data_IF_025129794348
#
_entry.id   IF_025129794348
#
_cell.length_a   1.000
_cell.length_b   1.000
_cell.length_c   1.000
_cell.angle_alpha   90.00
_cell.angle_beta   90.00
_cell.angle_gamma   90.00
#
_symmetry.space_group_name_H-M   'P 1'
#
loop_
_entity.id
_entity.type
_entity.pdbx_description
1 polymer ?
#
# COMPACT_ATOMS: atom_id res chain seq x y z
N UNK A 1 -13.10 22.46 -20.09
CA UNK A 1 -13.14 20.82 -20.23
C UNK A 1 -12.33 20.36 -18.81
N UNK A 2 -13.05 19.09 -18.78
CA UNK A 2 -12.57 18.38 -17.59
C UNK A 2 -10.91 17.85 -18.12
N UNK A 3 -10.68 16.92 -19.20
CA UNK A 3 -9.57 16.73 -19.18
C UNK A 3 -8.78 17.34 -20.10
N UNK A 4 -7.36 17.26 -20.57
CA UNK A 4 -6.60 18.46 -21.26
C UNK A 4 -6.63 17.90 -22.68
N UNK A 5 -7.00 18.87 -23.17
CA UNK A 5 -6.51 18.71 -24.76
C UNK A 5 -5.44 18.43 -25.01
N UNK A 6 -4.83 16.78 -25.47
CA UNK A 6 -3.95 16.16 -25.71
C UNK A 6 -3.84 15.83 -27.34
N UNK A 7 -2.03 15.85 -28.04
CA UNK A 7 -2.29 15.79 -29.37
C UNK A 7 -1.62 13.92 -29.78
N UNK A 8 -1.09 13.53 -28.78
CA UNK A 8 -0.63 11.94 -29.03
C UNK A 8 -0.14 11.76 -27.63
N UNK A 9 -0.57 10.16 -27.51
CA UNK A 9 -0.82 9.24 -26.57
C UNK A 9 0.72 9.55 -25.55
N UNK A 10 1.53 9.94 -26.00
CA UNK A 10 2.70 10.13 -25.39
C UNK A 10 2.78 11.36 -24.27
N UNK A 11 1.94 11.87 -24.82
CA UNK A 11 1.18 13.68 -23.77
C UNK A 11 0.75 13.41 -22.83
N UNK A 12 -0.03 11.80 -22.25
CA UNK A 12 -0.66 11.61 -21.51
C UNK A 12 0.01 10.97 -19.87
N UNK A 13 1.18 11.09 -20.26
CA UNK A 13 2.34 10.92 -19.12
C UNK A 13 3.16 12.00 -19.34
N UNK A 14 2.46 13.33 -19.82
CA UNK A 14 3.56 14.47 -19.13
C UNK A 14 2.39 15.06 -18.36
N UNK A 15 3.44 15.71 -17.07
CA UNK A 15 2.67 16.83 -16.57
C UNK A 15 2.36 17.97 -16.83
N UNK A 16 3.16 18.49 -17.28
CA UNK A 16 2.95 20.44 -17.73
C UNK A 16 1.52 19.83 -18.77
N UNK A 17 1.29 19.11 -19.12
CA UNK A 17 -0.09 19.13 -20.41
C UNK A 17 -1.23 18.29 -19.11
N UNK A 18 -0.80 17.45 -18.71
CA UNK A 18 -1.60 16.88 -17.76
C UNK A 18 -2.19 17.12 -16.23
N UNK A 19 -1.49 18.03 -15.56
CA UNK A 19 -1.74 18.25 -14.15
C UNK A 19 -1.47 19.41 -14.14
N UNK A 20 -0.76 20.53 -14.66
CA UNK A 20 -0.09 21.80 -14.46
C UNK A 20 -1.30 22.50 -14.48
N UNK A 21 -2.49 21.99 -15.69
CA UNK A 21 -3.36 23.50 -16.38
C UNK A 21 -4.56 22.78 -15.57
N UNK A 22 -4.73 21.92 -14.29
CA UNK A 22 -5.72 22.12 -13.68
C UNK A 22 -5.47 22.57 -12.12
N UNK A 23 -4.19 22.82 -12.09
CA UNK A 23 -3.97 23.39 -10.56
C UNK A 23 -5.07 24.52 -10.27
N UNK A 24 -5.74 25.46 -11.06
CA UNK A 24 -6.75 26.47 -10.74
C UNK A 24 -7.65 25.99 -10.49
N UNK A 25 -8.27 24.81 -10.37
CA UNK A 25 -9.40 24.19 -10.58
C UNK A 25 -9.21 23.53 -8.38
N UNK A 26 -8.42 23.34 -8.40
CA UNK A 26 -7.97 23.04 -6.94
C UNK A 26 -8.39 23.54 -6.20
N UNK A 27 -7.53 24.63 -6.57
CA UNK A 27 -7.85 26.17 -5.78
C UNK A 27 -8.85 26.62 -5.56
N UNK A 28 -9.75 26.77 -6.80
CA UNK A 28 -10.97 27.10 -6.99
C UNK A 28 -12.19 26.12 -6.26
N UNK A 29 -12.05 25.22 -6.46
CA UNK A 29 -13.23 24.01 -5.83
C UNK A 29 -14.19 24.05 -4.94
N UNK A 30 -13.16 24.73 -3.42
CA UNK A 30 -13.93 24.58 -2.33
C UNK A 30 -14.84 26.03 -2.27
N UNK A 31 -15.09 27.03 -2.67
CA UNK A 31 -15.85 28.18 -3.78
C UNK A 31 -16.73 27.34 -4.81
N UNK A 32 -16.45 26.60 -5.40
CA UNK A 32 -17.02 26.27 -6.54
C UNK A 32 -18.42 25.54 -6.01
N UNK A 33 -17.79 24.69 -4.43
CA UNK A 33 -18.74 23.39 -4.22
C UNK A 33 -20.00 24.58 -2.91
N UNK A 34 -19.64 25.27 -2.71
CA UNK A 34 -20.59 26.39 -2.05
C UNK A 34 -21.35 26.78 -2.64
N UNK A 35 -21.28 27.81 -3.56
CA UNK A 35 -21.65 28.31 -4.67
C UNK A 35 -22.58 27.23 -5.64
N UNK A 36 -22.42 25.76 -5.78
CA UNK A 36 -22.98 25.24 -6.86
C UNK A 36 -24.11 24.03 -6.05
N UNK A 37 -24.69 24.00 -5.52
CA UNK A 37 -25.06 23.16 -4.01
C UNK A 37 -26.01 22.23 -5.00
N UNK A 38 -26.76 23.16 -5.78
CA UNK A 38 -27.57 22.34 -6.83
C UNK A 38 -27.04 21.40 -8.37
N UNK A 39 -25.73 22.01 -8.26
CA UNK A 39 -25.13 21.29 -9.73
C UNK A 39 -24.11 20.27 -9.46
N UNK A 40 -23.97 19.60 -8.45
CA UNK A 40 -22.98 19.20 -7.48
C UNK A 40 -22.64 17.85 -9.11
N UNK A 41 -23.47 17.01 -9.60
CA UNK A 41 -23.41 16.46 -10.56
C UNK A 41 -22.29 16.84 -11.64
N UNK A 42 -23.15 17.63 -11.99
CA UNK A 42 -21.90 18.82 -13.12
C UNK A 42 -20.98 19.34 -12.76
N UNK A 43 -20.73 19.91 -11.28
CA UNK A 43 -19.70 20.16 -10.81
C UNK A 43 -18.40 18.66 -11.43
N UNK A 44 -18.76 17.98 -10.47
CA UNK A 44 -18.31 16.56 -10.28
C UNK A 44 -17.25 16.09 -11.86
N UNK A 45 -18.37 16.22 -13.17
CA UNK A 45 -17.53 15.67 -14.19
C UNK A 45 -17.08 16.69 -15.07
N UNK A 46 -17.36 18.10 -14.66
CA UNK A 46 -16.32 19.24 -15.23
C UNK A 46 -15.40 19.33 -14.52
N UNK A 47 -14.99 19.05 -13.53
CA UNK A 47 -13.91 19.08 -12.48
C UNK A 47 -13.04 17.60 -13.01
N UNK A 48 -11.53 17.98 -13.57
CA UNK A 48 -10.38 17.04 -13.36
C UNK A 48 -10.51 16.04 -12.73
N UNK A 49 -10.90 14.93 -13.34
CA UNK A 49 -11.04 13.46 -11.86
C UNK A 49 -9.30 13.82 -11.17
N UNK A 50 -8.32 13.68 -11.74
CA UNK A 50 -7.23 13.75 -10.73
C UNK A 50 -7.37 14.65 -9.34
N UNK A 51 -7.71 16.39 -9.85
CA UNK A 51 -8.37 17.13 -9.10
C UNK A 51 -9.31 16.59 -7.82
N UNK A 52 -10.31 15.92 -8.39
CA UNK A 52 -11.39 15.36 -7.45
C UNK A 52 -10.65 14.68 -6.41
N UNK A 53 -9.85 13.56 -7.45
CA UNK A 53 -9.59 12.70 -6.17
C UNK A 53 -8.08 12.86 -5.04
N UNK A 54 -7.39 14.12 -5.73
CA UNK A 54 -6.35 14.56 -4.82
C UNK A 54 -6.94 15.39 -3.92
N UNK A 55 -8.02 16.41 -4.13
CA UNK A 55 -8.89 16.79 -3.53
C UNK A 55 -9.52 16.54 -1.80
N UNK A 56 -9.72 15.03 -2.50
CA UNK A 56 -10.16 14.02 -1.22
C UNK A 56 -9.32 13.86 -0.70
N UNK A 57 -7.96 13.50 -0.91
CA UNK A 57 -7.03 13.27 -0.57
C UNK A 57 -6.78 14.26 0.87
N UNK A 58 -6.94 15.42 0.58
CA UNK A 58 -6.38 16.09 1.48
C UNK A 58 -7.08 16.35 2.42
N UNK A 59 -8.69 16.40 2.13
CA UNK A 59 -9.80 16.27 3.31
C UNK A 59 -9.58 15.09 4.09
N UNK A 60 -9.40 13.85 3.80
CA UNK A 60 -8.58 12.13 4.67
C UNK A 60 -7.82 12.63 5.34
N UNK A 61 -6.95 13.52 4.85
CA UNK A 61 -5.83 13.81 5.41
C UNK A 61 -5.97 14.84 6.66
N UNK A 62 -6.89 15.88 6.85
CA UNK A 62 -7.40 16.58 7.76
C UNK A 62 -8.30 15.97 8.48
N UNK A 63 -8.85 14.45 8.09
CA UNK A 63 -9.78 13.85 8.95
C UNK A 63 -9.05 12.94 9.95
N UNK A 64 -7.51 12.61 9.04
CA UNK A 64 -7.06 11.10 9.69
C UNK A 64 -6.31 12.22 11.11
N UNK A 65 -5.47 13.56 10.73
CA UNK A 65 -5.16 14.31 11.83
C UNK A 65 -5.81 14.60 13.12
N UNK A 66 -7.34 14.94 12.79
CA UNK A 66 -8.36 15.66 13.60
C UNK A 66 -8.85 14.26 14.66
N UNK A 67 -8.99 13.23 13.84
CA UNK A 67 -9.39 11.69 14.42
C UNK A 67 -8.19 10.98 15.30
N UNK A 68 -7.36 11.34 14.87
CA UNK A 68 -5.44 10.70 15.34
C UNK A 68 -5.47 11.63 17.18
N UNK A 69 -5.64 12.77 16.78
CA UNK A 69 -5.43 13.24 18.08
C UNK A 69 -6.53 13.64 19.30
N UNK A 70 -7.88 13.54 18.33
CA UNK A 70 -9.33 13.30 19.45
C UNK A 70 -9.22 12.18 20.00
N UNK A 71 -8.56 10.89 19.27
CA UNK A 71 -8.93 9.23 19.84
C UNK A 71 -7.44 8.71 20.40
N UNK A 72 -6.59 9.44 19.96
CA UNK A 72 -5.09 9.52 20.94
C UNK A 72 -4.80 8.10 20.30
N UNK A 73 -5.26 7.75 18.64
CA UNK A 73 -4.76 6.54 17.55
C UNK A 73 -4.29 7.06 16.31
N UNK A 74 -3.16 6.49 16.49
CA UNK A 74 -2.38 7.48 15.18
C UNK A 74 -2.41 6.14 13.66
N UNK A 75 -3.44 5.22 13.96
CA UNK A 75 -3.84 3.70 12.86
C UNK A 75 -5.08 4.37 12.30
N UNK A 76 -5.90 5.82 11.97
CA UNK A 76 -6.61 6.24 11.28
C UNK A 76 -6.73 5.89 9.29
N UNK A 77 -5.87 6.13 9.40
CA UNK A 77 -4.82 6.29 8.17
C UNK A 77 -4.71 4.32 7.25
N UNK A 78 -4.25 3.95 8.72
CA UNK A 78 -4.20 2.37 8.01
C UNK A 78 -5.84 1.72 8.12
N UNK A 79 -6.69 2.32 8.76
CA UNK A 79 -7.96 1.30 9.08
C UNK A 79 -8.37 1.75 7.06
N UNK A 80 -8.28 2.94 6.55
CA UNK A 80 -8.42 3.09 5.45
C UNK A 80 -7.30 2.76 4.49
N UNK A 81 -6.29 2.56 4.59
CA UNK A 81 -5.21 2.02 3.68
C UNK A 81 -5.67 0.96 2.46
N UNK A 82 -6.67 -0.15 2.97
CA UNK A 82 -6.96 -1.14 2.47
C UNK A 82 -8.00 -0.80 1.29
N UNK A 83 -8.88 0.58 1.51
CA UNK A 83 -10.13 0.86 1.32
C UNK A 83 -9.88 2.26 0.03
N UNK A 84 -8.87 3.34 0.31
CA UNK A 84 -9.06 4.23 -0.51
C UNK A 84 -7.95 3.81 -1.81
N UNK A 85 -7.56 3.07 -1.94
CA UNK A 85 -6.80 3.30 -3.49
C UNK A 85 -7.67 2.49 -4.49
N UNK A 86 -8.71 2.32 -4.14
CA UNK A 86 -9.61 0.81 -4.85
C UNK A 86 -10.52 2.41 -4.78
N UNK A 87 -10.90 2.74 -3.50
CA UNK A 87 -12.26 4.30 -4.03
C UNK A 87 -11.47 4.96 -5.09
N UNK A 88 -10.48 5.52 -5.37
CA UNK A 88 -9.67 6.34 -6.25
C UNK A 88 -9.43 6.40 -7.60
N UNK A 89 -9.39 4.76 -7.77
CA UNK A 89 -9.63 4.35 -9.19
C UNK A 89 -11.23 3.99 -9.76
N UNK A 90 -11.90 3.60 -8.50
CA UNK A 90 -13.89 3.19 -8.99
C UNK A 90 -14.31 4.98 -8.74
N UNK A 91 -13.46 5.82 -8.62
CA UNK A 91 -14.35 6.95 -8.63
C UNK A 91 -13.52 7.55 -10.41
N UNK A 92 -12.27 6.82 -10.83
CA UNK A 92 -12.62 7.26 -11.36
C UNK A 92 -12.95 5.96 -12.97
N UNK A 93 -13.05 5.23 -12.73
CA UNK A 93 -14.19 4.51 -13.47
C UNK A 93 -15.84 5.07 -13.78
N UNK A 94 -16.59 5.94 -12.38
CA UNK A 94 -17.68 6.51 -12.46
C UNK A 94 -17.21 7.41 -12.94
N UNK A 95 -16.03 8.64 -13.31
CA UNK A 95 -16.37 9.60 -13.67
C UNK A 95 -16.19 9.71 -14.76
N UNK A 96 -15.44 8.62 -15.85
CA UNK A 96 -15.59 8.78 -17.16
C UNK A 96 -16.99 8.28 -17.37
N UNK A 97 -17.59 6.88 -16.78
CA UNK A 97 -19.13 6.76 -17.26
C UNK A 97 -19.80 8.07 -16.77
N UNK A 98 -19.87 8.66 -16.42
CA UNK A 98 -20.66 9.84 -16.23
C UNK A 98 -20.31 11.49 -17.14
N UNK A 99 -19.13 11.49 -17.46
CA UNK A 99 -18.69 11.92 -18.14
C UNK A 99 -18.70 11.82 -19.75
N UNK A 100 -19.51 10.52 -20.05
CA UNK A 100 -19.38 9.92 -21.39
C UNK A 100 -18.18 9.07 -22.36
N UNK A 101 -17.56 9.05 -21.57
CA UNK A 101 -16.08 8.90 -21.89
C UNK A 101 -15.81 7.40 -21.96
N UNK A 102 -14.95 6.37 -22.93
CA UNK A 102 -14.61 5.17 -22.51
C UNK A 102 -13.92 4.86 -21.57
N UNK A 103 -14.38 3.59 -20.65
CA UNK A 103 -13.93 3.28 -19.43
C UNK A 103 -13.86 1.85 -19.15
N UNK A 104 -13.48 1.19 -20.17
CA UNK A 104 -13.56 -0.12 -20.49
C UNK A 104 -12.00 -0.95 -19.43
N UNK A 105 -11.28 0.23 -19.84
CA UNK A 105 -9.76 0.19 -19.09
C UNK A 105 -9.93 -0.20 -17.83
N UNK A 106 -10.36 1.59 -17.38
CA UNK A 106 -10.33 1.97 -15.59
C UNK A 106 -10.96 0.62 -15.26
N UNK A 107 -12.37 0.25 -15.97
CA UNK A 107 -12.87 -0.86 -15.39
C UNK A 107 -12.13 -2.09 -15.08
N UNK A 108 -11.00 -2.36 -16.10
CA UNK A 108 -9.94 -3.47 -15.59
C UNK A 108 -9.55 -3.15 -14.26
N UNK A 109 -8.79 -2.29 -14.30
CA UNK A 109 -7.66 -1.83 -12.99
C UNK A 109 -9.03 -1.94 -11.64
N UNK A 110 -10.15 -1.30 -11.94
CA UNK A 110 -11.10 -0.84 -10.70
C UNK A 110 -11.40 -2.42 -10.19
N UNK A 111 -11.80 -3.52 -11.13
CA UNK A 111 -11.56 -4.83 -10.67
C UNK A 111 -10.82 -5.35 -10.12
N UNK A 112 -9.71 -5.13 -10.73
CA UNK A 112 -8.22 -5.75 -9.95
C UNK A 112 -7.67 -4.90 -8.36
N UNK A 113 -8.43 -3.70 -8.36
CA UNK A 113 -7.81 -3.01 -7.02
C UNK A 113 -9.21 -3.64 -5.94
N UNK A 114 -10.94 -3.96 -6.45
CA UNK A 114 -11.46 -4.29 -5.96
C UNK A 114 -11.20 -5.67 -5.49
N UNK A 115 -10.32 -6.37 -6.03
CA UNK A 115 -9.45 -7.82 -5.48
C UNK A 115 -8.86 -7.71 -4.42
N UNK A 116 -7.64 -6.40 -4.87
CA UNK A 116 -7.04 -6.48 -3.78
C UNK A 116 -7.38 -5.76 -2.48
N UNK A 117 -8.44 -4.77 -2.47
CA UNK A 117 -8.94 -4.35 -1.60
C UNK A 117 -9.88 -5.15 -0.64
N UNK A 118 -10.24 -6.04 -1.32
CA UNK A 118 -11.44 -6.96 -0.68
C UNK A 118 -10.34 -7.87 0.10
N UNK A 119 -9.16 -8.28 -0.35
CA UNK A 119 -8.16 -9.10 0.44
C UNK A 119 -7.55 -8.73 1.76
N UNK A 120 -6.90 -7.07 1.06
CA UNK A 120 -6.61 -6.31 2.39
C UNK A 120 -7.25 -5.72 3.28
N UNK A 121 -8.53 -5.62 3.25
CA UNK A 121 -9.48 -5.37 3.95
C UNK A 121 -9.75 -6.86 5.03
N UNK A 122 -10.29 -7.52 4.53
CA UNK A 122 -10.05 -9.28 4.82
C UNK A 122 -8.81 -9.53 5.94
N UNK A 123 -7.83 -9.25 5.54
CA UNK A 123 -6.55 -9.55 6.15
C UNK A 123 -6.24 -8.55 7.72
N UNK A 124 -6.92 -7.27 7.42
CA UNK A 124 -6.76 -6.46 8.57
C UNK A 124 -7.93 -6.97 9.58
N UNK A 125 -9.09 -7.23 8.96
CA UNK A 125 -9.78 -7.59 9.58
C UNK A 125 -9.88 -8.84 10.87
N UNK A 126 -9.70 -9.44 9.82
CA UNK A 126 -8.89 -10.96 10.75
C UNK A 126 -8.23 -10.78 11.96
N UNK A 127 -7.16 -9.78 11.93
CA UNK A 127 -6.11 -9.73 12.72
C UNK A 127 -6.07 -8.44 13.67
N UNK A 128 -8.21 -8.38 13.78
CA UNK A 128 -8.60 -7.21 14.54
C UNK A 128 -8.39 -5.99 14.25
N UNK A 129 -8.04 -5.16 13.23
CA UNK A 129 -7.56 -4.11 13.03
C UNK A 129 -8.44 -2.92 12.99
N UNK A 130 -9.88 -3.25 12.88
CA UNK A 130 -11.22 -3.03 13.06
C UNK A 130 -11.67 -2.64 14.66
N UNK A 131 -11.37 -3.58 15.77
CA UNK A 131 -11.79 -3.39 16.53
C UNK A 131 -11.33 -1.93 17.32
N UNK A 132 -12.10 -1.68 18.45
CA UNK A 132 -12.00 -0.60 18.97
C UNK A 132 -10.89 -0.15 19.84
N UNK A 133 -10.00 0.65 19.83
CA UNK A 133 -8.75 0.68 20.48
C UNK A 133 -7.97 0.20 19.62
N UNK A 134 -7.69 -0.55 18.72
CA UNK A 134 -6.76 -1.03 17.99
C UNK A 134 -5.76 -0.47 17.19
N UNK A 135 -4.46 -0.50 17.59
CA UNK A 135 -3.24 0.41 17.08
C UNK A 135 -2.06 -0.29 16.55
N UNK A 136 -1.82 0.28 15.71
CA UNK A 136 -0.01 -0.08 15.41
C UNK A 136 0.71 0.00 15.98
N UNK A 137 1.28 -1.05 16.45
CA UNK A 137 2.39 -1.34 18.01
C UNK A 137 3.54 -0.24 17.85
N UNK A 138 3.94 -0.10 16.75
CA UNK A 138 5.14 0.84 15.84
C UNK A 138 5.09 1.97 16.15
N UNK A 139 3.68 2.46 16.89
CA UNK A 139 3.48 3.87 16.88
C UNK A 139 3.76 4.04 18.15
N UNK A 140 3.48 3.02 19.18
CA UNK A 140 3.94 3.36 20.46
C UNK A 140 5.42 3.39 21.02
N UNK A 141 6.64 2.98 19.68
CA UNK A 141 7.76 2.62 19.83
C UNK A 141 8.31 4.17 19.59
N UNK A 142 7.69 4.55 18.11
CA UNK A 142 8.71 5.64 17.62
C UNK A 142 7.95 6.82 18.63
N UNK A 143 6.53 7.19 19.02
CA UNK A 143 6.45 8.31 20.12
C UNK A 143 7.23 8.45 21.02
N UNK A 144 8.12 6.93 21.82
CA UNK A 144 8.85 7.14 23.19
C UNK A 144 9.94 7.85 22.89
N UNK A 145 10.67 7.78 21.27
CA UNK A 145 11.51 8.80 21.22
C UNK A 145 11.30 10.31 20.41
N UNK A 146 10.40 10.98 20.76
CA UNK A 146 9.89 12.09 20.54
C UNK A 146 9.13 12.91 21.13
N UNK A 147 9.76 13.85 21.39
CA UNK A 147 8.67 15.03 22.32
C UNK A 147 7.60 15.35 21.69
N UNK A 148 6.84 15.61 22.71
CA UNK A 148 4.95 16.15 22.41
C UNK A 148 4.91 16.74 21.09
N UNK A 149 5.35 17.75 20.60
CA UNK A 149 5.00 18.88 19.43
C UNK A 149 5.97 18.53 18.09
N UNK A 150 6.71 17.54 18.38
CA UNK A 150 7.27 16.80 17.25
C UNK A 150 6.83 15.49 16.88
N UNK A 151 6.16 14.72 17.49
CA UNK A 151 4.98 13.96 17.46
C UNK A 151 3.83 14.62 16.86
N UNK A 152 3.40 15.93 17.16
CA UNK A 152 2.35 16.28 16.65
C UNK A 152 2.43 17.03 14.88
N UNK A 153 3.58 17.85 15.08
CA UNK A 153 4.41 17.92 13.73
C UNK A 153 4.23 16.39 12.94
N UNK A 154 5.07 15.92 13.10
CA UNK A 154 5.12 14.61 12.36
C UNK A 154 3.23 12.95 12.28
N UNK A 155 2.29 13.64 13.22
CA UNK A 155 1.17 13.35 12.67
C UNK A 155 0.59 14.00 11.93
N UNK A 156 0.57 15.41 11.60
CA UNK A 156 0.05 16.15 10.72
C UNK A 156 0.89 15.99 9.34
N UNK A 157 2.38 15.81 9.13
CA UNK A 157 2.42 15.55 8.33
C UNK A 157 3.17 14.34 7.17
N UNK A 158 3.61 13.36 8.81
CA UNK A 158 3.68 11.99 8.30
C UNK A 158 2.62 11.00 8.08
N UNK A 159 2.53 10.58 9.17
CA UNK A 159 0.91 9.80 9.44
C UNK A 159 -0.38 9.83 8.85
N UNK A 160 -0.56 11.49 8.64
CA UNK A 160 -2.17 11.98 8.20
C UNK A 160 -1.84 12.03 6.58
N UNK A 161 -0.94 13.47 6.45
CA UNK A 161 -1.20 13.74 5.01
C UNK A 161 0.22 12.97 4.36
N UNK A 162 1.38 13.09 4.37
CA UNK A 162 2.17 12.02 3.15
C UNK A 162 1.15 10.79 2.72
N UNK A 163 0.80 9.92 3.90
CA UNK A 163 0.36 8.34 3.72
C UNK A 163 -1.35 8.92 3.33
N UNK A 164 -2.15 10.08 3.69
CA UNK A 164 -3.12 9.64 2.41
C UNK A 164 -2.90 10.31 0.59
N UNK A 165 -1.83 11.06 0.93
CA UNK A 165 -1.70 11.86 -0.36
C UNK A 165 -0.66 10.09 -1.09
N UNK A 166 -0.08 9.54 -0.21
CA UNK A 166 0.58 8.48 -1.09
C UNK A 166 -0.57 7.32 -1.42
N UNK A 167 -1.47 6.99 -0.92
CA UNK A 167 -2.55 6.43 -1.46
C UNK A 167 -3.32 6.94 -2.14
N UNK A 168 -3.56 8.03 -2.60
CA UNK A 168 -3.64 8.34 -3.71
C UNK A 168 -2.79 8.76 -5.28
N UNK A 169 -1.84 8.91 -4.47
CA UNK A 169 -0.50 8.95 -5.81
C UNK A 169 -0.19 7.41 -6.28
N UNK A 170 -0.10 6.24 -5.67
CA UNK A 170 0.13 5.16 -6.37
C UNK A 170 -0.85 4.28 -6.83
N UNK A 171 -2.13 4.80 -6.68
CA UNK A 171 -3.48 3.96 -7.26
C UNK A 171 -3.88 5.05 -8.58
N UNK A 172 -4.04 6.23 -8.22
CA UNK A 172 -5.07 6.93 -8.91
C UNK A 172 -4.53 7.54 -10.00
N UNK A 173 -2.92 7.76 -9.72
CA UNK A 173 -1.95 8.68 -10.56
C UNK A 173 -2.30 7.93 -12.02
N UNK A 174 -1.55 6.66 -11.78
CA UNK A 174 -1.17 5.82 -13.09
C UNK A 174 -2.48 5.44 -13.27
N UNK A 175 -3.45 5.13 -12.88
CA UNK A 175 -5.21 4.80 -13.10
C UNK A 175 -5.07 6.27 -14.36
N UNK A 176 -5.29 7.42 -13.67
CA UNK A 176 -5.17 8.67 -14.48
C UNK A 176 -4.60 8.74 -15.66
N UNK A 177 -3.71 8.44 -16.27
CA UNK A 177 -2.96 8.46 -16.91
C UNK A 177 -3.09 7.16 -18.52
N UNK A 178 -3.70 6.08 -17.90
CA UNK A 178 -4.35 5.04 -18.42
C UNK A 178 -5.92 5.53 -18.84
N UNK A 179 -6.37 6.30 -18.43
CA UNK A 179 -7.72 6.86 -18.58
C UNK A 179 -7.63 8.23 -19.86
N UNK A 180 -6.51 9.01 -19.81
CA UNK A 180 -5.97 9.85 -20.40
C UNK A 180 -5.89 9.02 -22.20
N UNK A 181 -4.98 7.96 -21.45
CA UNK A 181 -4.81 6.96 -23.09
C UNK A 181 -5.79 6.76 -24.28
N UNK A 182 -7.12 6.34 -23.36
CA UNK A 182 -8.15 6.26 -23.68
C UNK A 182 -9.01 7.47 -25.24
N UNK A 183 -8.48 8.67 -24.94
CA UNK A 183 -8.86 9.39 -26.26
C UNK A 183 -7.98 8.61 -27.32
N UNK A 184 -6.97 8.31 -27.39
CA UNK A 184 -6.25 7.61 -28.74
C UNK A 184 -6.90 6.38 -29.05
N UNK A 185 -6.81 5.60 -27.79
CA UNK A 185 -6.77 3.80 -27.31
C UNK A 185 -7.89 3.16 -26.82
N UNK A 186 -9.05 3.57 -27.01
CA UNK A 186 -10.04 3.42 -26.10
C UNK A 186 -10.62 1.91 -25.66
N UNK A 187 -10.38 0.96 -26.33
CA UNK A 187 -10.21 -0.64 -26.13
C UNK A 187 -9.92 -1.02 -25.41
N UNK A 188 -9.89 -2.44 -24.74
CA UNK A 188 -9.10 -3.16 -23.89
C UNK A 188 -7.93 -3.68 -24.90
N UNK A 189 -6.78 -3.65 -24.32
CA UNK A 189 -5.75 -4.12 -25.79
C UNK A 189 -5.04 -5.70 -24.68
N UNK A 190 -4.25 -6.77 -25.45
CA UNK A 190 -3.54 -7.85 -25.31
C UNK A 190 -3.09 -7.62 -24.02
N UNK A 191 -1.83 -6.47 -23.95
CA UNK A 191 -1.37 -6.03 -22.81
C UNK A 191 -2.10 -5.52 -21.63
N UNK A 192 -2.98 -4.96 -21.71
CA UNK A 192 -3.50 -4.41 -20.95
C UNK A 192 -4.36 -5.92 -20.20
N UNK A 193 -4.54 -6.35 -20.71
CA UNK A 193 -4.82 -8.21 -19.89
C UNK A 193 -3.77 -9.10 -19.36
N UNK A 194 -3.08 -8.86 -20.10
CA UNK A 194 -1.41 -9.40 -19.32
C UNK A 194 -0.91 -8.26 -18.26
N UNK A 195 -0.93 -7.42 -18.01
CA UNK A 195 -1.06 -6.48 -16.48
C UNK A 195 -1.82 -6.81 -15.90
N UNK A 196 -3.40 -6.71 -16.03
CA UNK A 196 -4.36 -7.28 -15.37
C UNK A 196 -3.94 -8.80 -14.58
N UNK A 197 -3.36 -9.88 -15.47
CA UNK A 197 -3.32 -10.97 -15.09
C UNK A 197 -2.19 -11.22 -13.65
N UNK A 198 -0.92 -10.25 -14.04
CA UNK A 198 0.35 -10.11 -12.93
C UNK A 198 0.07 -9.54 -11.90
N UNK A 199 -1.02 -8.87 -12.14
CA UNK A 199 -1.59 -8.31 -10.80
C UNK A 199 -2.21 -9.06 -10.07
N UNK A 200 -3.32 -9.89 -10.55
CA UNK A 200 -4.29 -10.93 -9.97
C UNK A 200 -3.12 -12.22 -9.17
N UNK A 201 -2.16 -12.18 -10.00
CA UNK A 201 -1.37 -13.54 -9.56
C UNK A 201 0.03 -12.54 -8.35
N UNK A 202 0.00 -11.58 -8.37
CA UNK A 202 0.26 -10.98 -7.14
C UNK A 202 -0.21 -11.00 -6.16
N UNK A 203 -1.63 -10.17 -5.76
CA UNK A 203 -2.78 -10.33 -5.11
C UNK A 203 -2.96 -11.72 -4.81
N UNK A 204 -2.86 -13.04 -5.50
CA UNK A 204 -2.76 -14.31 -5.05
C UNK A 204 -1.43 -14.79 -4.00
N UNK A 205 -0.67 -13.99 -4.56
CA UNK A 205 0.87 -14.26 -3.75
C UNK A 205 0.53 -13.88 -2.52
N UNK A 206 0.05 -12.35 -2.38
CA UNK A 206 -0.40 -11.79 -1.22
C UNK A 206 -1.01 -12.41 -0.32
N UNK A 207 -2.36 -12.83 -0.11
CA UNK A 207 -3.07 -14.07 0.14
C UNK A 207 -2.74 -15.26 0.28
N UNK A 208 -1.88 -15.85 0.23
CA UNK A 208 -1.12 -17.37 0.41
C UNK A 208 0.03 -16.79 1.50
N UNK A 209 0.80 -15.59 1.46
CA UNK A 209 1.71 -15.21 2.72
C UNK A 209 1.24 -14.60 3.69
N UNK A 210 -0.16 -13.44 3.39
CA UNK A 210 -0.37 -13.36 4.41
C UNK A 210 -1.73 -14.44 5.76
N UNK A 211 -2.27 -15.88 4.46
CA UNK A 211 -2.35 -16.90 4.95
C UNK A 211 -1.29 -17.82 5.87
N UNK A 212 -0.31 -18.05 5.13
CA UNK A 212 0.81 -18.64 5.83
C UNK A 212 1.20 -17.64 7.41
N UNK A 213 1.41 -16.44 7.48
CA UNK A 213 1.50 -15.64 8.68
C UNK A 213 0.78 -15.39 9.43
N UNK A 214 -0.31 -15.70 8.96
CA UNK A 214 -1.60 -15.91 10.07
C UNK A 214 -2.03 -17.23 10.63
N UNK A 215 -1.79 -18.34 10.07
CA UNK A 215 -1.60 -19.75 10.62
C UNK A 215 -0.48 -19.96 11.71
N UNK A 216 0.88 -19.48 11.21
CA UNK A 216 1.82 -19.56 12.10
C UNK A 216 1.55 -18.87 13.79
N UNK A 217 1.06 -17.39 13.37
CA UNK A 217 0.95 -16.45 14.35
C UNK A 217 -0.65 -16.88 15.31
N UNK A 218 -1.39 -17.43 15.08
CA UNK A 218 -2.74 -18.37 15.68
C UNK A 218 -2.44 -19.12 16.46
N UNK A 219 -1.11 -20.17 16.00
CA UNK A 219 -0.31 -21.36 16.34
C UNK A 219 0.32 -21.04 17.26
N UNK A 220 1.53 -19.80 17.34
CA UNK A 220 2.05 -19.76 18.55
C UNK A 220 1.10 -18.94 19.25
N UNK A 221 0.15 -17.95 19.38
CA UNK A 221 -0.54 -17.31 20.45
C UNK A 221 -1.07 -18.33 21.52
N UNK A 222 -1.54 -19.55 20.40
CA UNK A 222 -2.26 -20.84 21.33
C UNK A 222 -0.86 -21.79 22.31
N UNK A 223 0.44 -21.67 21.52
CA UNK A 223 1.32 -22.54 22.19
C UNK A 223 1.30 -21.73 23.30
N UNK A 224 1.75 -20.07 23.10
CA UNK A 224 1.68 -19.24 24.44
C UNK A 224 1.39 -19.47 25.47
N UNK A 225 -0.09 -19.59 25.16
CA UNK A 225 -0.83 -19.49 26.37
C UNK A 225 -1.38 -21.04 27.00
N UNK A 226 -1.60 -22.14 26.71
CA UNK A 226 -1.62 -23.56 26.78
C UNK A 226 -0.61 -24.44 26.93
N UNK A 227 0.92 -23.86 26.07
CA UNK A 227 2.07 -24.68 26.38
C UNK A 227 1.76 -26.07 25.37
N UNK A 228 0.75 -26.48 24.48
CA UNK A 228 0.57 -27.39 23.80
C UNK A 228 0.84 -26.63 22.41
N UNK A 229 1.78 -27.83 21.61
CA UNK A 229 2.05 -27.54 20.44
C UNK A 229 1.02 -27.64 19.32
N UNK A 230 0.32 -27.00 18.52
CA UNK A 230 -0.76 -27.42 17.76
C UNK A 230 -0.50 -27.93 16.58
N UNK A 231 -1.28 -29.27 16.14
CA UNK A 231 -1.04 -29.74 14.59
C UNK A 231 -0.29 -29.19 13.37
N UNK A 232 0.49 -29.94 13.02
CA UNK A 232 1.10 -29.29 11.88
C UNK A 232 2.81 -27.98 12.38
N UNK A 233 2.64 -27.92 13.37
CA UNK A 233 4.06 -27.46 14.42
C UNK A 233 4.86 -28.10 14.99
N UNK A 234 6.12 -27.64 15.05
CA UNK A 234 6.94 -28.33 16.04
C UNK A 234 7.47 -27.28 17.35
N UNK A 235 7.67 -27.83 17.86
CA UNK A 235 8.21 -26.77 19.23
C UNK A 235 9.52 -25.96 18.96
N UNK A 236 10.76 -26.92 18.53
CA UNK A 236 11.77 -25.81 18.09
C UNK A 236 11.26 -24.48 16.97
N UNK A 237 9.98 -24.64 16.11
CA UNK A 237 9.54 -23.49 15.14
C UNK A 237 8.69 -22.63 15.80
N UNK A 238 8.32 -22.86 16.92
CA UNK A 238 6.89 -21.88 17.26
C UNK A 238 8.20 -21.48 18.61
N UNK A 239 9.10 -22.44 19.05
CA UNK A 239 10.22 -21.65 20.16
C UNK A 239 11.08 -20.50 19.65
N UNK A 240 11.56 -20.90 18.13
CA UNK A 240 11.58 -19.84 17.75
C UNK A 240 11.17 -18.05 17.47
N UNK A 241 9.95 -18.13 17.57
CA UNK A 241 9.40 -17.13 17.11
C UNK A 241 8.82 -16.45 16.59
N UNK A 242 9.57 -16.67 14.79
CA UNK A 242 8.86 -16.03 13.64
C UNK A 242 8.63 -17.16 12.67
N UNK A 243 8.25 -16.94 11.43
CA UNK A 243 8.12 -17.72 10.23
C UNK A 243 9.11 -18.19 9.59
N UNK A 244 9.49 -19.48 9.36
CA UNK A 244 10.67 -19.46 8.13
C UNK A 244 10.79 -20.20 7.22
N UNK A 245 9.52 -20.85 6.68
CA UNK A 245 8.72 -21.79 5.94
C UNK A 245 7.74 -20.94 4.78
N UNK A 246 7.68 -22.21 4.02
CA UNK A 246 6.66 -21.79 2.39
C UNK A 246 7.48 -20.52 2.12
N UNK A 247 6.74 -19.49 1.87
CA UNK A 247 7.42 -18.27 1.26
C UNK A 247 8.54 -18.27 1.97
N UNK A 248 8.20 -17.59 3.31
CA UNK A 248 8.96 -17.02 4.56
C UNK A 248 10.79 -18.01 4.10
N UNK A 249 10.66 -18.96 3.81
CA UNK A 249 11.70 -20.00 3.55
C UNK A 249 12.28 -18.92 2.41
N UNK A 250 12.14 -18.11 1.53
CA UNK A 250 12.59 -17.35 0.52
C UNK A 250 12.71 -15.71 0.40
N UNK A 251 12.05 -15.35 1.06
CA UNK A 251 11.83 -14.02 1.10
C UNK A 251 10.94 -13.96 2.77
N UNK A 252 11.83 -12.70 3.29
CA UNK A 252 11.23 -12.19 4.97
C UNK A 252 9.88 -11.84 5.02
N UNK A 253 10.04 -10.88 3.74
CA UNK A 253 8.69 -10.02 3.71
C UNK A 253 7.75 -10.10 1.95
N UNK A 254 7.43 -11.76 1.92
CA UNK A 254 6.81 -12.09 0.49
C UNK A 254 5.53 -11.29 0.10
N UNK A 255 4.43 -10.80 1.03
CA UNK A 255 3.76 -10.41 1.64
C UNK A 255 4.09 -8.74 0.80
N UNK A 256 4.78 -8.29 1.54
CA UNK A 256 5.90 -7.07 1.15
C UNK A 256 6.22 -6.35 0.09
N UNK A 257 6.82 -7.48 -0.89
CA UNK A 257 7.23 -7.81 -2.04
C UNK A 257 6.03 -7.72 -2.96
N UNK A 258 5.15 -8.79 -2.71
CA UNK A 258 4.41 -8.68 -3.61
C UNK A 258 3.72 -7.00 -3.81
N UNK A 259 3.06 -7.08 -2.77
CA UNK A 259 2.58 -5.09 -2.60
C UNK A 259 3.23 -4.09 -3.21
N UNK A 260 4.62 -4.23 -3.54
CA UNK A 260 5.62 -3.11 -3.90
C UNK A 260 5.22 -3.27 -5.34
N UNK A 261 5.62 -4.60 -5.76
CA UNK A 261 5.78 -4.98 -7.17
C UNK A 261 4.24 -4.74 -7.78
N UNK A 262 2.69 -5.14 -7.32
CA UNK A 262 1.42 -4.40 -7.72
C UNK A 262 1.59 -3.27 -7.87
N UNK A 263 1.99 -2.40 -7.12
CA UNK A 263 1.87 -0.71 -7.53
C UNK A 263 3.56 -0.43 -8.28
N UNK A 264 3.72 -1.37 -9.09
CA UNK A 264 5.29 -0.99 -9.49
C UNK A 264 4.38 -1.15 -10.98
N UNK A 265 3.87 -2.58 -10.75
CA UNK A 265 3.24 -3.31 -12.13
C UNK A 265 1.83 -2.44 -12.50
N UNK A 266 1.25 -1.55 -11.76
CA UNK A 266 0.40 -0.34 -12.14
C UNK A 266 1.14 0.51 -13.09
N UNK A 267 1.88 1.06 -12.32
CA UNK A 267 2.77 2.19 -13.17
C UNK A 267 3.41 1.59 -14.32
N UNK A 268 4.16 0.50 -14.44
CA UNK A 268 4.26 0.21 -15.75
C UNK A 268 3.29 0.52 -16.94
N UNK A 269 2.21 -0.27 -16.24
CA UNK A 269 1.36 -0.68 -17.61
C UNK A 269 0.77 1.08 -17.59
N UNK A 270 0.75 1.95 -17.15
CA UNK A 270 0.19 3.09 -17.13
C UNK A 270 1.92 4.13 -18.22
N UNK A 271 3.43 3.69 -17.40
CA UNK A 271 4.29 3.70 -19.07
C UNK A 271 3.65 3.45 -20.48
N UNK A 272 3.31 2.33 -20.49
CA UNK A 272 3.31 1.28 -22.03
C UNK A 272 1.73 1.82 -22.05
N UNK A 273 0.60 1.92 -21.57
CA UNK A 273 -0.77 2.73 -22.55
C UNK A 273 -0.13 3.85 -22.81
N UNK A 274 0.74 4.92 -22.11
CA UNK A 274 1.09 6.19 -23.13
C UNK A 274 2.24 6.25 -23.64
N UNK A 275 2.69 5.32 -24.04
CA UNK A 275 3.79 4.76 -24.82
C UNK A 275 4.94 5.68 -24.35
N UNK A 276 5.51 6.02 -23.04
CA UNK A 276 6.81 6.39 -22.26
C UNK A 276 7.44 5.04 -21.89
N UNK A 277 8.55 5.24 -21.64
CA UNK A 277 9.59 4.43 -21.22
C UNK A 277 9.51 4.16 -19.66
N UNK A 278 9.61 6.04 -19.01
CA UNK A 278 9.41 6.44 -17.83
C UNK A 278 8.18 7.61 -18.01
N UNK A 279 7.72 7.73 -16.74
CA UNK A 279 6.95 8.85 -15.98
C UNK A 279 6.75 9.50 -15.06
N UNK A 280 6.17 10.46 -14.85
CA UNK A 280 6.09 10.90 -13.29
C UNK A 280 5.19 10.23 -12.52
N UNK A 281 4.04 9.38 -13.56
CA UNK A 281 3.15 8.58 -12.73
C UNK A 281 3.61 7.56 -11.85
N UNK A 282 5.23 7.84 -11.73
CA UNK A 282 5.39 6.49 -10.61
C UNK A 282 6.28 7.14 -9.41
N UNK A 283 6.00 8.42 -9.26
CA UNK A 283 6.29 8.65 -8.28
C UNK A 283 5.72 8.12 -6.88
N UNK A 284 4.55 8.09 -6.88
CA UNK A 284 3.28 7.47 -5.95
C UNK A 284 4.22 5.76 -5.53
N UNK A 285 4.63 5.08 -6.60
CA UNK A 285 5.02 3.64 -6.32
C UNK A 285 6.82 3.55 -6.04
N UNK A 286 7.01 4.56 -6.22
CA UNK A 286 9.09 4.82 -5.63
C UNK A 286 8.41 5.20 -4.34
N UNK A 287 7.46 6.32 -3.57
CA UNK A 287 7.82 6.61 -2.39
C UNK A 287 6.96 5.63 -1.36
N UNK A 288 6.01 4.39 -1.94
CA UNK A 288 5.84 3.45 -1.54
C UNK A 288 7.00 2.45 -1.14
N UNK A 289 7.70 2.51 -2.32
CA UNK A 289 9.03 1.18 -2.01
C UNK A 289 9.74 2.15 -0.96
N UNK A 290 10.29 3.36 -0.59
CA UNK A 290 10.59 3.81 0.50
C UNK A 290 10.01 3.56 1.79
N UNK A 291 8.80 3.73 1.68
CA UNK A 291 8.05 3.53 2.92
C UNK A 291 8.09 2.56 3.18
N UNK A 292 7.86 1.04 2.62
CA UNK A 292 8.18 0.11 2.82
C UNK A 292 9.52 -0.22 3.36
N UNK A 293 10.31 0.18 2.74
CA UNK A 293 11.89 -0.10 2.88
C UNK A 293 12.28 0.53 4.61
N UNK A 294 11.55 1.79 5.23
CA UNK A 294 11.50 2.00 6.62
C UNK A 294 10.83 1.56 6.96
N UNK A 295 9.82 1.00 7.02
CA UNK A 295 8.74 0.57 7.62
C UNK A 295 9.47 -0.95 7.95
N UNK A 296 9.96 -1.91 7.17
CA UNK A 296 10.48 -3.02 7.07
C UNK A 296 11.72 -3.09 7.82
N UNK A 297 12.66 -2.14 7.83
CA UNK A 297 13.72 -1.98 8.33
C UNK A 297 13.53 -1.92 10.63
N UNK A 298 12.31 -0.94 10.40
CA UNK A 298 12.04 -0.66 11.79
C UNK A 298 11.44 -1.97 12.73
N UNK A 299 10.52 -2.81 11.63
CA UNK A 299 9.68 -3.74 12.17
C UNK A 299 11.15 -4.87 12.39
N UNK A 300 12.02 -5.37 11.30
CA UNK A 300 12.79 -6.19 11.93
C UNK A 300 13.86 -6.10 13.29
N UNK A 301 14.31 -4.37 13.08
CA UNK A 301 15.18 -3.79 14.34
C UNK A 301 14.16 -4.64 15.69
N UNK A 302 12.97 -4.32 15.69
CA UNK A 302 12.19 -4.66 16.69
C UNK A 302 12.21 -6.02 16.97
N UNK A 303 12.33 -6.98 15.79
CA UNK A 303 11.99 -8.54 15.62
C UNK A 303 13.35 -8.95 16.24
N UNK A 304 14.73 -8.46 16.25
CA UNK A 304 16.06 -9.00 15.85
C UNK A 304 16.32 -8.71 17.50
N UNK A 305 15.22 -7.83 18.37
CA UNK A 305 15.48 -7.27 19.59
C UNK A 305 15.18 -8.35 20.61
N UNK A 306 13.59 -8.85 19.91
CA UNK A 306 13.25 -10.23 20.60
C UNK A 306 13.37 -11.77 20.51
N UNK A 307 13.66 -11.71 19.31
CA UNK A 307 14.42 -13.31 18.81
C UNK A 307 15.93 -13.28 17.95
N UNK A 308 16.94 -13.98 19.04
CA UNK A 308 18.18 -13.78 18.64
C UNK A 308 18.07 -14.85 17.23
N UNK A 309 17.60 -15.59 16.72
CA UNK A 309 17.93 -16.16 15.74
C UNK A 309 17.48 -15.80 14.58
N UNK A 310 16.95 -14.74 14.92
CA UNK A 310 16.60 -13.76 13.73
C UNK A 310 17.53 -13.32 12.98
N UNK A 311 19.08 -12.62 13.29
CA UNK A 311 20.07 -12.28 12.78
C UNK A 311 20.53 -13.40 11.56
N UNK A 312 20.40 -14.53 12.44
CA UNK A 312 20.92 -16.02 11.30
C UNK A 312 19.74 -16.04 10.19
N UNK A 313 18.79 -15.90 10.40
CA UNK A 313 17.70 -15.68 9.34
C UNK A 313 17.94 -14.63 8.33
N UNK A 314 18.28 -13.52 8.65
CA UNK A 314 18.31 -12.51 7.77
C UNK A 314 19.87 -12.31 6.91
N UNK A 315 20.98 -13.18 7.41
CA UNK A 315 21.47 -13.72 6.56
C UNK A 315 21.62 -15.06 5.25
N UNK A 316 20.46 -15.52 5.81
CA UNK A 316 20.40 -16.25 4.66
C UNK A 316 19.31 -15.93 3.45
N UNK A 317 18.42 -14.97 3.69
CA UNK A 317 17.00 -15.30 3.15
C UNK A 317 16.72 -13.63 2.85
N UNK A 318 16.90 -12.90 1.65
CA UNK A 318 16.59 -11.60 0.98
C UNK A 318 15.21 -10.97 1.92
N UNK A 319 15.56 -9.85 2.27
CA UNK A 319 14.59 -9.06 2.62
C UNK A 319 13.30 -9.18 1.90
N UNK A 320 13.07 -8.82 0.51
CA UNK A 320 12.21 -8.63 -0.12
C UNK A 320 11.90 -10.08 -1.47
N UNK A 321 13.38 -9.97 -2.31
CA UNK A 321 13.65 -10.49 -3.45
C UNK A 321 14.69 -11.40 -2.49
N UNK A 322 14.54 -13.56 -2.95
CA UNK A 322 15.22 -14.46 -2.64
C UNK A 322 16.55 -14.04 -3.35
N UNK A 323 17.94 -14.25 -2.32
CA UNK A 323 19.31 -14.70 -2.31
C UNK A 323 19.71 -15.37 -2.89
N UNK A 324 18.71 -16.87 -2.39
CA UNK A 324 19.27 -18.46 -2.62
C UNK A 324 18.42 -19.30 -3.64
N UNK A 325 17.98 -20.47 -4.40
CA UNK A 325 17.09 -20.92 -4.60
C UNK A 325 16.85 -22.34 -3.00
N UNK A 326 17.55 -22.36 -2.66
CA UNK A 326 17.48 -22.94 -1.23
C UNK A 326 16.83 -21.89 -0.19
N UNK A 327 15.80 -22.78 0.45
CA UNK A 327 15.32 -22.35 1.15
C UNK A 327 15.95 -21.81 2.60
N UNK A 328 15.52 -21.37 3.97
CA UNK A 328 16.44 -21.15 5.00
C UNK A 328 16.64 -22.43 5.58
N UNK A 329 17.95 -22.66 6.53
CA UNK A 329 18.22 -23.77 7.07
C UNK A 329 18.38 -23.41 8.69
N UNK A 330 17.96 -23.57 9.61
CA UNK A 330 18.02 -23.71 11.04
C UNK A 330 19.47 -23.69 11.20
N UNK A 331 19.88 -22.93 12.11
CA UNK A 331 21.44 -22.81 12.88
C UNK A 331 20.98 -24.75 13.79
N UNK A 332 22.26 -25.50 13.72
CA UNK A 332 22.24 -26.42 14.65
C UNK A 332 22.46 -26.23 16.20
N UNK A 333 22.92 -24.97 16.27
CA UNK A 333 23.42 -24.61 18.07
C UNK A 333 22.72 -23.22 18.23
N UNK A 334 21.48 -22.95 18.69
CA UNK A 334 20.38 -21.99 18.87
C UNK A 334 20.95 -21.31 20.44
N UNK A 335 21.82 -22.22 21.34
CA UNK A 335 21.98 -21.60 22.39
C UNK A 335 23.44 -20.46 22.56
N UNK A 336 23.73 -20.94 21.59
CA UNK A 336 25.07 -20.22 21.16
C UNK A 336 24.97 -18.98 20.58
N UNK A 337 23.95 -18.87 20.32
CA UNK A 337 23.86 -17.48 19.34
C UNK A 337 22.77 -17.06 20.47
N UNK A 338 22.24 -17.19 21.08
CA UNK A 338 21.64 -16.69 22.14
C UNK A 338 22.42 -16.04 22.98
N UNK A 339 23.42 -16.39 23.53
CA UNK A 339 24.71 -16.21 24.37
C UNK A 339 25.75 -14.93 23.33
N UNK A 340 25.97 -15.17 22.41
CA UNK A 340 26.27 -14.06 21.23
C UNK A 340 25.81 -12.77 20.99
N UNK A 341 24.21 -12.88 20.95
CA UNK A 341 23.69 -11.29 21.35
C UNK A 341 23.35 -10.70 22.36
N UNK A 342 23.64 -11.14 23.68
CA UNK A 342 23.41 -10.78 24.87
C UNK A 342 24.54 -10.55 25.31
N UNK A 343 25.50 -11.00 24.50
CA UNK A 343 27.40 -10.12 25.33
C UNK A 343 27.15 -8.93 23.82
N UNK A 344 26.29 -8.72 22.57
CA UNK A 344 26.39 -7.50 22.05
C UNK A 344 25.77 -6.42 22.40
N UNK A 345 24.39 -6.72 23.14
CA UNK A 345 23.59 -5.78 23.59
C UNK A 345 24.00 -5.41 25.02
N UNK A 346 25.24 -5.64 26.14
CA UNK A 346 26.27 -5.05 27.61
C UNK A 346 27.11 -4.14 25.94
#
# INVERSE_FOLDING_TARGET
MALPTLQTIKECGDYAKTVEPFIPQLTGLPFNLLNNTDGLAQLYVETNPLVSAFAASVVFSVLFFLVSEFNRNYSQVDRLWSILPNLYVVHLAVWARLAGLPHSRIDLIAVFTSLWSARLTFNYWRKGGYTVGSEDYRWAIVQKYLPRFVWIIFNITFISFIQSVLLFSFSCIPAYAILLSTQFEPSITTPDVLYFVVEVLLVVSEFLSDGQMWTYQTAKHKYLKDAKVPQGFSRPDLDRGFLTSGLFAYSRHPNFFAEQSIWLVLYQWSCYATNNVYSWTGIGAGALVLLFQGSTWLTEAITTGKYPEYSEYQKQVGMFIPTSLGGYKPPKNVAKIAQKETKKQK
#
